data_IF_046634135134
#
_entry.id   IF_046634135134
#
_cell.length_a   1.000
_cell.length_b   1.000
_cell.length_c   1.000
_cell.angle_alpha   90.00
_cell.angle_beta   90.00
_cell.angle_gamma   90.00
#
_symmetry.space_group_name_H-M   'P 1'
#
loop_
_entity.id
_entity.type
_entity.pdbx_description
1 polymer ?
#
# COMPACT_ATOMS: atom_id res chain seq x y z
N UNK A 1 6.27 9.40 19.79
CA UNK A 1 7.39 9.22 19.71
C UNK A 1 6.90 7.41 20.17
N UNK A 2 7.66 6.69 19.42
CA UNK A 2 7.04 5.06 19.79
C UNK A 2 7.86 4.12 19.67
N UNK A 3 8.42 3.18 20.66
CA UNK A 3 9.33 1.97 20.53
C UNK A 3 8.51 0.97 20.23
N UNK A 4 8.68 0.25 19.30
CA UNK A 4 8.21 -1.26 19.02
C UNK A 4 9.53 -2.46 19.14
N UNK A 5 8.78 -3.66 19.59
CA UNK A 5 9.60 -4.85 19.51
C UNK A 5 8.47 -6.13 18.89
N UNK A 6 9.20 -6.81 17.93
CA UNK A 6 8.70 -8.10 17.16
C UNK A 6 9.56 -9.05 17.49
N UNK A 7 9.34 -10.13 18.36
CA UNK A 7 9.60 -11.59 18.54
C UNK A 7 9.86 -12.21 17.09
N UNK A 8 10.58 -12.71 16.77
CA UNK A 8 10.54 -13.74 15.84
C UNK A 8 9.36 -14.69 16.11
N UNK A 9 8.99 -15.12 15.35
CA UNK A 9 7.89 -16.20 15.32
C UNK A 9 8.89 -17.54 15.13
N UNK A 10 7.89 -18.40 15.74
CA UNK A 10 8.62 -20.28 15.63
C UNK A 10 8.94 -20.47 14.27
N UNK A 11 7.95 -19.95 13.08
CA UNK A 11 8.21 -20.23 11.90
C UNK A 11 9.72 -19.40 11.28
N UNK A 12 9.71 -18.20 11.75
CA UNK A 12 11.17 -17.66 11.26
C UNK A 12 12.30 -18.21 12.17
N UNK A 13 12.40 -18.85 13.40
CA UNK A 13 13.38 -19.70 14.01
C UNK A 13 13.01 -21.28 13.21
N UNK A 14 12.46 -21.75 12.88
CA UNK A 14 12.42 -22.98 12.51
C UNK A 14 13.46 -23.58 11.73
N UNK A 15 13.95 -22.98 10.81
CA UNK A 15 15.31 -23.18 9.69
C UNK A 15 16.47 -22.70 9.88
N UNK A 16 16.93 -22.47 10.93
CA UNK A 16 17.78 -21.48 11.18
C UNK A 16 18.95 -22.25 11.19
N UNK A 17 18.43 -23.51 12.41
CA UNK A 17 19.04 -24.71 12.83
C UNK A 17 19.64 -25.29 11.75
N UNK A 18 18.71 -25.51 10.77
CA UNK A 18 19.31 -26.16 9.38
C UNK A 18 20.42 -25.59 8.50
N UNK A 19 20.48 -24.32 8.33
CA UNK A 19 21.63 -23.66 7.92
C UNK A 19 22.66 -23.93 8.64
N UNK A 20 22.53 -24.12 10.20
CA UNK A 20 24.12 -23.79 10.63
C UNK A 20 24.33 -24.81 10.63
N UNK A 21 24.15 -26.37 10.13
CA UNK A 21 24.49 -27.63 10.37
C UNK A 21 25.39 -27.99 8.41
N UNK A 22 25.40 -26.47 7.66
CA UNK A 22 26.39 -26.31 6.38
C UNK A 22 27.36 -25.75 7.15
N UNK A 23 27.59 -24.99 8.15
CA UNK A 23 29.02 -24.00 8.66
C UNK A 23 29.75 -24.74 9.63
N UNK A 24 29.77 -26.32 9.77
CA UNK A 24 30.37 -26.74 11.27
C UNK A 24 31.24 -25.65 12.12
N UNK A 25 30.40 -25.05 12.89
CA UNK A 25 31.44 -24.69 14.00
C UNK A 25 30.55 -23.84 14.93
N UNK A 26 29.35 -24.01 15.81
CA UNK A 26 28.77 -23.17 16.68
C UNK A 26 28.15 -24.24 17.57
N UNK A 27 27.88 -24.15 18.63
CA UNK A 27 26.92 -25.26 19.46
C UNK A 27 26.05 -24.65 20.03
N UNK A 28 25.81 -23.30 19.84
CA UNK A 28 24.44 -22.59 20.47
C UNK A 28 23.84 -21.82 19.51
N UNK A 29 22.64 -22.28 18.90
CA UNK A 29 21.59 -22.06 17.92
C UNK A 29 21.96 -20.70 18.09
N UNK A 30 22.12 -19.67 17.03
CA UNK A 30 21.75 -18.62 16.94
C UNK A 30 20.23 -18.15 16.99
N UNK A 31 19.58 -17.98 17.74
CA UNK A 31 18.09 -17.51 17.61
C UNK A 31 18.26 -16.31 17.08
N UNK A 32 17.06 -15.98 16.24
CA UNK A 32 17.21 -14.74 15.40
C UNK A 32 16.53 -13.56 16.78
N UNK A 33 17.25 -12.50 16.84
CA UNK A 33 17.20 -11.67 17.81
C UNK A 33 15.93 -10.78 17.44
N UNK A 34 15.14 -9.81 18.68
CA UNK A 34 13.98 -9.44 18.21
C UNK A 34 14.38 -8.41 16.92
N UNK A 35 13.31 -8.07 16.16
CA UNK A 35 13.45 -6.53 15.74
C UNK A 35 13.21 -5.89 16.32
N UNK A 36 13.73 -4.67 16.62
CA UNK A 36 13.47 -2.70 17.08
C UNK A 36 12.99 -1.97 16.28
N UNK A 37 12.23 -1.02 16.84
CA UNK A 37 11.74 -0.06 16.14
C UNK A 37 11.82 1.32 16.72
N UNK A 38 12.31 2.31 16.58
CA UNK A 38 12.35 3.58 17.16
C UNK A 38 11.10 4.40 16.22
N UNK A 39 10.28 4.92 16.19
CA UNK A 39 9.72 5.89 15.74
C UNK A 39 9.38 7.35 16.03
N UNK A 40 9.19 8.53 15.48
CA UNK A 40 9.40 9.83 16.18
C UNK A 40 8.25 9.70 14.37
N UNK A 41 7.03 10.56 15.23
CA UNK A 41 6.11 11.92 13.77
C UNK A 41 5.33 12.88 14.53
N UNK A 42 5.37 13.77 13.46
CA UNK A 42 4.89 14.97 13.80
C UNK A 42 3.82 15.36 12.85
N UNK A 43 2.37 15.62 13.74
CA UNK A 43 1.69 15.69 12.85
C UNK A 43 0.89 17.35 12.68
N UNK A 44 -0.34 17.66 11.74
CA UNK A 44 -0.77 18.66 11.48
C UNK A 44 -1.68 18.24 11.00
N UNK A 45 -3.02 18.40 11.47
CA UNK A 45 -4.64 17.99 10.95
C UNK A 45 -5.22 19.49 11.08
N UNK A 46 -5.88 19.70 10.14
CA UNK A 46 -6.95 21.21 9.30
C UNK A 46 -8.24 20.76 9.25
N UNK A 47 -9.04 21.27 10.03
CA UNK A 47 -10.38 20.81 9.74
C UNK A 47 -11.36 22.31 9.75
N UNK A 48 -11.74 22.44 8.43
CA UNK A 48 -12.69 23.45 8.22
C UNK A 48 -13.96 22.93 7.69
N UNK A 49 -14.91 23.68 8.16
CA UNK A 49 -16.49 23.54 8.16
C UNK A 49 -16.63 24.93 7.48
N UNK A 50 -17.36 24.87 5.50
CA UNK A 50 -17.53 26.35 5.15
C UNK A 50 -19.22 25.90 5.22
N UNK A 51 -19.76 27.41 5.68
CA UNK A 51 -21.56 27.73 5.37
C UNK A 51 -21.52 28.32 3.90
N UNK A 52 -20.53 28.06 3.41
CA UNK A 52 -20.81 28.61 1.54
C UNK A 52 -20.72 27.41 0.74
N UNK A 53 -20.95 27.62 -0.72
CA UNK A 53 -21.62 26.57 -1.80
C UNK A 53 -20.40 25.58 -2.71
N UNK A 54 -19.70 26.40 -2.09
CA UNK A 54 -18.35 26.26 -3.21
C UNK A 54 -17.79 24.12 -2.28
N UNK A 55 -17.69 24.21 -1.36
CA UNK A 55 -17.38 22.98 -0.77
C UNK A 55 -18.38 22.78 0.70
N UNK A 56 -18.39 21.91 1.41
CA UNK A 56 -19.13 21.78 2.73
C UNK A 56 -18.02 21.58 3.91
N UNK A 57 -17.08 20.85 3.96
CA UNK A 57 -15.98 20.64 4.66
C UNK A 57 -14.33 20.03 4.30
N UNK A 58 -13.51 20.44 4.51
CA UNK A 58 -11.88 20.38 4.10
C UNK A 58 -11.66 19.99 5.33
N UNK A 59 -10.55 18.56 5.29
CA UNK A 59 -9.91 17.91 6.02
C UNK A 59 -8.21 17.82 5.38
N UNK A 60 -7.56 18.32 5.88
CA UNK A 60 -6.58 18.50 5.32
C UNK A 60 -5.31 17.59 6.37
N UNK A 61 -4.63 16.76 6.35
CA UNK A 61 -3.51 16.24 7.23
C UNK A 61 -2.28 16.55 6.43
N UNK A 62 -1.19 16.70 7.44
CA UNK A 62 0.18 16.22 6.63
C UNK A 62 0.94 15.80 8.28
N UNK A 63 2.05 14.85 8.18
CA UNK A 63 2.80 13.64 8.79
C UNK A 63 3.96 13.77 8.00
N UNK A 64 5.12 13.83 8.96
CA UNK A 64 6.38 14.16 8.86
C UNK A 64 6.58 12.90 9.68
N UNK A 65 7.88 11.82 9.49
CA UNK A 65 7.70 10.61 10.18
C UNK A 65 9.43 10.74 10.37
N UNK A 66 9.74 10.01 10.91
CA UNK A 66 11.08 8.96 10.70
C UNK A 66 11.02 7.75 12.09
N UNK A 67 11.38 6.47 11.32
CA UNK A 67 11.98 5.41 11.85
C UNK A 67 12.98 4.85 11.07
N UNK A 68 13.82 4.55 12.53
CA UNK A 68 14.59 3.45 12.63
C UNK A 68 14.54 2.12 13.17
N UNK A 69 14.31 0.63 12.17
CA UNK A 69 14.39 -0.50 12.26
C UNK A 69 15.56 -1.25 12.77
N UNK A 70 15.97 -1.90 13.83
CA UNK A 70 17.03 -2.67 14.20
C UNK A 70 17.19 -4.05 13.73
N UNK A 71 17.81 -4.69 13.67
CA UNK A 71 17.66 -6.65 13.04
C UNK A 71 16.63 -6.92 12.55
N UNK A 72 16.17 -5.76 11.40
CA UNK A 72 15.41 -6.33 10.43
C UNK A 72 15.23 -7.78 9.86
N UNK A 73 14.68 -8.46 9.69
CA UNK A 73 14.26 -10.02 9.08
C UNK A 73 13.92 -10.00 7.90
N UNK A 74 15.06 -10.70 6.61
CA UNK A 74 14.29 -10.71 5.38
C UNK A 74 14.56 -12.04 5.10
N UNK A 75 13.33 -12.49 4.08
CA UNK A 75 13.21 -13.98 4.13
C UNK A 75 14.05 -14.10 2.60
N UNK A 76 14.68 -15.18 2.72
CA UNK A 76 15.94 -15.62 1.82
C UNK A 76 15.88 -16.85 1.69
N UNK A 77 15.72 -17.90 0.30
CA UNK A 77 15.91 -19.10 -0.05
C UNK A 77 17.41 -19.25 0.09
N UNK A 78 17.43 -20.31 0.77
CA UNK A 78 19.09 -21.25 0.76
C UNK A 78 18.79 -22.38 0.63
N UNK A 79 19.02 -23.12 -0.41
CA UNK A 79 19.19 -24.61 -0.95
C UNK A 79 17.39 -24.55 -1.60
N UNK A 80 16.92 -25.51 -1.16
CA UNK A 80 15.71 -26.21 -1.01
C UNK A 80 14.73 -25.70 0.05
N UNK A 81 15.37 -24.74 1.03
CA UNK A 81 14.51 -24.39 2.17
C UNK A 81 14.54 -22.71 2.25
N UNK A 82 13.76 -22.03 2.66
CA UNK A 82 13.33 -20.89 3.33
C UNK A 82 13.63 -20.18 4.60
N UNK A 83 14.71 -19.56 4.44
CA UNK A 83 14.70 -18.86 6.25
C UNK A 83 15.17 -18.02 6.44
N UNK A 84 14.81 -16.98 7.09
CA UNK A 84 14.95 -15.61 7.94
C UNK A 84 16.16 -15.29 8.06
N UNK A 85 17.11 -14.10 7.76
CA UNK A 85 18.01 -13.62 7.81
C UNK A 85 17.51 -12.52 8.57
N UNK A 86 18.89 -11.94 9.34
CA UNK A 86 18.92 -10.29 10.04
C UNK A 86 19.72 -9.53 8.93
N UNK A 87 18.84 -8.05 9.15
CA UNK A 87 19.65 -6.94 8.81
C UNK A 87 20.25 -6.04 9.50
N UNK A 88 21.30 -5.42 9.92
CA UNK A 88 21.53 -4.57 10.65
C UNK A 88 20.67 -3.47 11.11
N UNK A 89 20.52 -2.77 9.97
CA UNK A 89 20.04 -1.46 10.51
C UNK A 89 19.33 -0.37 9.16
N UNK A 90 17.71 -0.60 9.13
CA UNK A 90 17.14 0.33 8.16
C UNK A 90 16.99 1.66 8.76
N UNK A 91 16.42 2.87 7.86
CA UNK A 91 16.23 4.39 8.11
C UNK A 91 14.84 4.22 7.34
N UNK A 92 14.04 5.00 7.81
CA UNK A 92 12.60 5.38 6.97
C UNK A 92 12.69 6.56 7.16
N UNK A 93 12.37 8.04 6.58
CA UNK A 93 11.58 8.80 6.79
C UNK A 93 10.44 9.03 5.60
N UNK A 94 9.86 10.05 6.26
CA UNK A 94 8.94 10.29 4.90
C UNK A 94 7.94 11.67 5.32
N UNK A 95 7.37 12.22 4.46
CA UNK A 95 6.17 13.05 4.66
C UNK A 95 4.64 12.44 3.80
N UNK A 96 3.54 12.40 4.59
CA UNK A 96 2.69 11.87 4.39
C UNK A 96 1.58 13.17 4.13
N UNK A 97 0.78 13.22 3.64
CA UNK A 97 -0.28 14.47 3.25
C UNK A 97 -1.67 13.20 2.60
N UNK A 98 -2.65 14.32 3.00
CA UNK A 98 -3.88 13.73 2.92
C UNK A 98 -4.94 15.03 2.35
N UNK A 99 -5.50 15.38 1.73
CA UNK A 99 -6.85 16.36 1.42
C UNK A 99 -7.82 15.97 1.29
N UNK A 100 -9.25 16.27 1.85
CA UNK A 100 -10.32 15.58 1.57
C UNK A 100 -11.51 16.95 1.60
N UNK A 101 -12.11 16.95 0.28
CA UNK A 101 -12.85 18.07 0.29
C UNK A 101 -14.48 17.21 0.06
N UNK A 102 -15.07 17.66 0.84
CA UNK A 102 -16.68 16.56 0.90
C UNK A 102 -17.73 17.56 0.62
N UNK A 103 -18.40 16.89 -0.72
CA UNK A 103 -19.56 17.98 -0.78
C UNK A 103 -19.35 19.30 -1.71
N UNK A 104 -17.94 19.05 -2.67
CA UNK A 104 -17.98 19.99 -3.87
C UNK A 104 -19.25 20.27 -4.55
N UNK A 105 -19.26 21.18 -4.63
CA UNK A 105 -20.72 21.98 -5.29
C UNK A 105 -22.15 21.14 -5.14
N UNK A 106 -21.85 20.44 -3.60
CA UNK A 106 -22.96 19.22 -3.19
C UNK A 106 -22.97 18.11 -3.34
N UNK A 107 -22.11 17.75 -4.67
CA UNK A 107 -22.03 16.81 -5.45
C UNK A 107 -20.91 15.61 -5.64
N UNK A 108 -20.14 16.25 -5.34
CA UNK A 108 -18.22 15.33 -5.34
C UNK A 108 -17.70 15.63 -3.92
N UNK A 109 -17.09 14.16 -3.84
CA UNK A 109 -16.16 13.90 -2.74
C UNK A 109 -14.72 13.99 -3.68
N UNK A 110 -13.77 14.94 -2.96
CA UNK A 110 -12.07 14.60 -3.78
C UNK A 110 -11.37 13.99 -2.82
N UNK A 111 -10.43 12.87 -2.74
CA UNK A 111 -9.66 12.70 -1.67
C UNK A 111 -8.17 12.66 -2.65
N UNK A 112 -6.91 13.35 -1.73
CA UNK A 112 -5.97 13.41 -2.39
C UNK A 112 -5.14 12.97 -1.16
N UNK A 113 -4.27 12.08 -1.77
CA UNK A 113 -3.04 11.42 -0.62
C UNK A 113 -1.45 11.59 -1.70
N UNK A 114 -0.69 11.97 -0.90
CA UNK A 114 0.49 11.97 -0.94
C UNK A 114 1.93 11.30 -0.35
N UNK A 115 2.20 10.13 -1.08
CA UNK A 115 3.83 10.27 0.19
C UNK A 115 5.08 10.31 -0.40
N UNK A 116 5.78 10.61 0.67
CA UNK A 116 7.35 10.50 -0.14
C UNK A 116 8.12 9.74 0.92
N UNK A 117 9.25 9.04 0.14
CA UNK A 117 9.86 7.91 1.52
C UNK A 117 11.55 8.30 1.24
N UNK A 118 12.11 8.65 2.37
CA UNK A 118 13.41 8.28 1.69
C UNK A 118 13.53 7.09 2.83
N UNK A 119 14.55 5.98 2.46
CA UNK A 119 14.52 4.57 2.76
C UNK A 119 16.08 4.16 2.45
N UNK A 120 16.92 4.51 3.23
CA UNK A 120 18.36 3.75 3.18
C UNK A 120 18.65 2.58 2.53
N UNK A 121 18.02 1.14 2.79
CA UNK A 121 18.12 0.37 2.39
C UNK A 121 16.68 -0.04 1.43
N UNK A 122 16.55 -0.27 0.12
CA UNK A 122 15.46 0.20 -0.56
C UNK A 122 15.17 -2.12 -0.45
N UNK A 123 16.04 -2.79 -0.57
CA UNK A 123 16.22 -4.21 -0.63
C UNK A 123 15.35 -4.52 0.70
N UNK A 124 14.93 -3.68 1.90
CA UNK A 124 14.15 -4.28 3.04
C UNK A 124 12.47 -4.09 2.47
N UNK A 125 12.35 -3.71 1.23
CA UNK A 125 11.01 -3.33 1.01
C UNK A 125 10.61 -3.46 -0.68
N UNK A 126 10.65 -5.03 -0.54
CA UNK A 126 10.15 -5.15 -2.01
C UNK A 126 8.89 -4.50 -2.58
N UNK A 127 9.11 -3.57 -3.87
CA UNK A 127 7.83 -3.48 -4.36
C UNK A 127 6.98 -1.94 -3.66
N UNK A 128 7.99 -1.65 -2.68
CA UNK A 128 7.70 -0.25 -2.17
C UNK A 128 8.02 0.78 -2.87
N UNK A 129 7.22 1.89 -3.73
CA UNK A 129 7.64 3.27 -3.91
C UNK A 129 8.12 4.22 -3.52
N UNK A 130 9.20 5.15 -3.59
CA UNK A 130 9.62 6.05 -2.65
C UNK A 130 8.72 6.95 -2.80
N UNK A 131 8.07 7.44 -3.75
CA UNK A 131 6.41 8.51 -3.68
C UNK A 131 5.65 7.97 -4.88
N UNK A 132 4.19 8.13 -3.60
CA UNK A 132 3.16 7.75 -4.73
C UNK A 132 2.21 9.51 -4.40
N UNK A 133 1.67 9.41 -5.26
CA UNK A 133 0.05 10.19 -5.33
C UNK A 133 -1.35 9.64 -5.38
N UNK A 134 -2.21 9.48 -4.81
CA UNK A 134 -3.65 9.08 -5.35
C UNK A 134 -4.37 10.04 -5.03
N UNK A 135 -5.52 10.22 -6.36
CA UNK A 135 -6.52 11.02 -6.42
C UNK A 135 -7.67 10.59 -6.87
N UNK A 136 -8.64 10.40 -5.44
CA UNK A 136 -10.00 9.92 -5.81
C UNK A 136 -11.04 11.19 -5.74
N UNK A 137 -12.01 10.55 -6.96
CA UNK A 137 -12.83 11.12 -6.81
C UNK A 137 -14.51 10.72 -6.63
N UNK A 138 -15.48 10.64 -6.34
CA UNK A 138 -16.98 10.47 -5.82
C UNK A 138 -17.30 11.43 -6.47
N UNK A 139 -18.74 10.98 -7.19
CA UNK A 139 -20.16 12.13 -7.66
C UNK A 139 -21.21 11.12 -7.18
N UNK A 140 -22.18 11.57 -7.00
CA UNK A 140 -23.30 11.13 -6.75
C UNK A 140 -24.25 11.98 -7.64
N UNK A 141 -25.19 11.58 -8.51
CA UNK A 141 -26.27 12.63 -9.17
C UNK A 141 -27.53 12.53 -7.89
N UNK A 142 -28.65 13.32 -8.34
CA UNK A 142 -29.76 13.12 -7.81
C UNK A 142 -30.46 11.97 -8.16
N UNK A 143 -30.51 10.98 -9.38
CA UNK A 143 -31.11 10.40 -10.08
C UNK A 143 -30.74 8.82 -9.91
N UNK A 144 -29.50 8.59 -8.71
CA UNK A 144 -28.94 7.63 -8.19
C UNK A 144 -27.99 6.89 -9.09
N UNK A 145 -27.24 7.88 -10.26
CA UNK A 145 -26.10 7.96 -10.85
C UNK A 145 -25.37 8.16 -10.04
N UNK A 146 -23.97 7.02 -9.68
CA UNK A 146 -22.77 7.63 -9.26
C UNK A 146 -21.73 7.33 -10.08
N UNK A 147 -20.49 7.97 -9.77
CA UNK A 147 -19.57 7.79 -10.45
C UNK A 147 -17.98 7.80 -9.69
N UNK A 148 -17.36 6.82 -9.33
CA UNK A 148 -16.01 6.87 -8.90
C UNK A 148 -14.91 6.51 -9.25
N UNK A 149 -13.82 7.63 -9.29
CA UNK A 149 -12.77 7.12 -9.64
C UNK A 149 -11.12 7.70 -8.93
N UNK A 150 -10.42 6.03 -9.52
CA UNK A 150 -9.28 6.71 -8.22
C UNK A 150 -8.13 6.88 -9.32
N UNK A 151 -7.04 7.76 -9.70
CA UNK A 151 -6.21 7.86 -10.13
C UNK A 151 -4.92 7.70 -9.03
N UNK A 152 -3.81 6.86 -9.79
CA UNK A 152 -2.80 7.07 -8.98
C UNK A 152 -1.78 6.80 -9.51
N UNK A 153 -0.40 7.29 -9.17
CA UNK A 153 0.70 7.49 -9.65
C UNK A 153 2.10 6.51 -8.37
N UNK A 154 2.72 6.08 -9.27
CA UNK A 154 3.48 4.92 -8.16
C UNK A 154 4.89 5.67 -8.86
N UNK A 155 5.68 6.12 -7.96
CA UNK A 155 6.97 6.40 -8.44
C UNK A 155 8.36 4.90 -8.53
N UNK A 156 9.22 5.48 -9.11
CA UNK A 156 10.38 4.32 -9.06
C UNK A 156 10.37 3.37 -7.72
N UNK A 157 10.42 2.22 -7.77
CA UNK A 157 10.14 0.97 -7.07
C UNK A 157 11.78 -0.03 -6.93
N UNK A 158 11.50 -0.73 -6.57
CA UNK A 158 12.55 -1.91 -6.50
C UNK A 158 11.81 -3.58 -5.93
N UNK A 159 12.19 -3.90 -6.77
CA UNK A 159 11.65 -5.23 -6.92
C UNK A 159 12.89 -6.42 -6.51
N UNK A 160 12.73 -6.99 -5.44
CA UNK A 160 13.67 -8.42 -5.80
C UNK A 160 12.90 -9.52 -5.42
N UNK A 161 13.72 -10.68 -6.26
CA UNK A 161 12.99 -11.84 -6.15
C UNK A 161 13.97 -12.72 -6.19
N UNK A 162 13.84 -14.33 -6.06
CA UNK A 162 14.45 -15.44 -6.53
C UNK A 162 14.21 -16.01 -7.71
N UNK A 163 15.16 -16.13 -8.91
CA UNK A 163 14.34 -16.29 -10.10
C UNK A 163 14.32 -18.22 -9.63
N UNK A 164 14.08 -18.84 -10.71
CA UNK A 164 13.48 -20.38 -10.70
C UNK A 164 15.25 -21.22 -10.44
N UNK A 165 16.59 -20.58 -10.46
CA UNK A 165 17.64 -20.63 -9.89
C UNK A 165 18.31 -20.50 -8.54
N UNK A 166 17.41 -20.31 -7.94
CA UNK A 166 17.33 -19.56 -6.40
C UNK A 166 18.68 -18.75 -6.68
N UNK A 167 18.53 -17.92 -7.58
CA UNK A 167 19.71 -16.30 -7.99
C UNK A 167 19.09 -15.53 -7.21
N UNK A 168 19.14 -14.50 -6.51
CA UNK A 168 19.02 -13.34 -6.14
C UNK A 168 18.88 -12.19 -7.24
N UNK A 169 17.78 -11.87 -7.35
CA UNK A 169 17.61 -11.09 -8.30
C UNK A 169 16.72 -9.60 -8.50
N UNK A 170 17.38 -8.31 -8.67
CA UNK A 170 16.53 -7.23 -8.29
C UNK A 170 16.34 -6.28 -10.06
N UNK A 171 15.12 -6.24 -9.71
CA UNK A 171 14.73 -5.28 -10.96
C UNK A 171 14.40 -3.83 -10.11
N UNK A 172 14.45 -2.95 -11.74
CA UNK A 172 14.10 -1.65 -11.36
C UNK A 172 12.71 -1.43 -11.68
N UNK A 173 11.76 -1.58 -11.32
CA UNK A 173 10.06 -0.39 -11.74
C UNK A 173 10.12 0.79 -11.86
N UNK A 174 10.14 1.03 -13.66
CA UNK A 174 10.10 2.11 -13.64
C UNK A 174 8.88 2.94 -12.58
N UNK A 175 8.69 4.18 -12.78
CA UNK A 175 7.45 5.16 -12.40
C UNK A 175 6.59 4.68 -13.45
N UNK A 176 5.00 4.97 -12.90
CA UNK A 176 3.85 4.90 -13.99
C UNK A 176 3.15 5.12 -13.36
N UNK A 177 2.06 5.46 -13.72
CA UNK A 177 0.32 6.10 -13.14
C UNK A 177 -0.58 5.08 -14.30
N UNK A 178 -1.84 4.91 -13.36
CA UNK A 178 -2.96 4.09 -13.65
C UNK A 178 -4.30 5.02 -13.02
N UNK A 179 -5.39 4.25 -13.87
CA UNK A 179 -6.91 4.78 -13.12
C UNK A 179 -7.58 4.02 -12.95
N UNK A 180 -8.41 3.40 -11.70
CA UNK A 180 -9.50 2.23 -11.37
C UNK A 180 -11.00 3.55 -11.72
N UNK A 181 -11.84 3.25 -12.49
CA UNK A 181 -13.01 3.57 -12.51
C UNK A 181 -14.11 2.44 -12.31
N UNK A 182 -15.17 3.50 -11.71
CA UNK A 182 -16.53 2.87 -11.35
C UNK A 182 -17.82 3.73 -11.43
N UNK A 183 -18.61 2.65 -12.74
CA UNK A 183 -19.90 3.26 -12.92
C UNK A 183 -21.08 2.57 -12.74
N UNK A 184 -22.13 3.58 -11.44
CA UNK A 184 -23.31 2.75 -11.59
C UNK A 184 -24.53 3.59 -11.22
N UNK A 185 -25.31 2.68 -10.78
CA UNK A 185 -26.83 3.57 -10.99
C UNK A 185 -27.35 2.48 -9.75
N UNK A 186 -28.44 3.10 -9.20
CA UNK A 186 -29.09 2.84 -7.91
C UNK A 186 -30.87 3.02 -8.82
N UNK A 187 -31.22 1.82 -8.91
CA UNK A 187 -32.99 1.55 -9.32
C UNK A 187 -33.97 1.32 -8.00
N UNK A 188 -34.49 2.23 -7.49
CA UNK A 188 -35.95 2.21 -6.44
C UNK A 188 -36.72 1.41 -7.58
N UNK A 189 -36.83 0.28 -7.00
CA UNK A 189 -37.97 -1.08 -7.23
C UNK A 189 -39.17 -0.69 -6.91
N UNK A 190 -39.30 -0.73 -5.50
CA UNK A 190 -40.76 -0.74 -4.99
C UNK A 190 -40.13 -0.21 -3.14
N UNK A 191 -41.25 0.10 -2.29
CA UNK A 191 -40.83 0.98 -1.17
C UNK A 191 -39.88 0.48 -0.14
N UNK A 192 -38.78 -0.72 -0.08
CA UNK A 192 -37.93 -1.54 0.25
C UNK A 192 -36.32 -1.86 -0.98
N UNK A 193 -37.19 -2.17 -1.56
CA UNK A 193 -36.89 -2.51 -2.46
C UNK A 193 -35.35 -1.83 -3.57
N UNK A 194 -34.59 -2.20 -3.89
CA UNK A 194 -33.35 -1.42 -4.63
C UNK A 194 -32.59 -2.21 -5.47
N UNK A 195 -32.41 -1.85 -6.85
CA UNK A 195 -31.07 -2.90 -7.53
C UNK A 195 -30.07 -2.02 -8.09
N UNK A 196 -28.70 -1.99 -8.11
CA UNK A 196 -27.58 -1.64 -8.13
C UNK A 196 -26.99 -2.25 -9.33
N UNK A 197 -26.93 -1.56 -10.63
CA UNK A 197 -26.08 -2.12 -11.42
C UNK A 197 -24.60 -1.43 -11.72
N UNK A 198 -23.85 -2.17 -11.42
CA UNK A 198 -22.30 -1.27 -11.61
C UNK A 198 -21.40 -2.10 -12.43
N UNK A 199 -20.58 -0.97 -13.24
CA UNK A 199 -19.37 -1.24 -13.92
C UNK A 199 -18.02 -0.96 -13.56
N UNK A 200 -17.55 -1.75 -13.25
CA UNK A 200 -15.86 -1.36 -12.48
C UNK A 200 -14.94 -1.42 -13.58
N UNK A 201 -13.84 -0.94 -14.01
CA UNK A 201 -12.25 -0.99 -14.48
C UNK A 201 -11.47 -0.69 -13.98
N UNK A 202 -10.06 -1.92 -13.33
CA UNK A 202 -9.21 -1.58 -12.38
C UNK A 202 -8.65 -1.54 -13.82
N UNK A 203 -7.17 -1.15 -13.41
CA UNK A 203 -6.00 -0.75 -14.51
C UNK A 203 -6.23 -0.53 -15.77
N UNK A 204 -7.38 0.52 -16.14
CA UNK A 204 -7.86 1.54 -17.38
C UNK A 204 -6.50 1.55 -18.33
N UNK A 205 -5.46 2.21 -17.76
CA UNK A 205 -4.54 2.78 -18.80
C UNK A 205 -3.39 1.35 -19.20
N UNK A 206 -3.62 0.19 -18.74
CA UNK A 206 -2.71 -0.94 -18.74
C UNK A 206 -0.95 -0.55 -18.87
N UNK A 207 -1.02 0.35 -17.92
CA UNK A 207 0.41 0.72 -17.77
C UNK A 207 1.20 -0.38 -16.61
N UNK A 208 2.79 -0.74 -17.35
CA UNK A 208 3.32 -1.91 -17.10
C UNK A 208 3.73 -1.74 -16.15
N UNK A 209 3.76 -0.85 -15.19
CA UNK A 209 4.54 -1.44 -13.46
C UNK A 209 3.53 -2.91 -13.07
N UNK A 210 2.47 -3.21 -13.35
CA UNK A 210 1.62 -4.73 -13.33
C UNK A 210 1.93 -5.69 -14.43
N UNK A 211 2.68 -5.77 -14.85
CA UNK A 211 3.32 -6.93 -16.17
C UNK A 211 3.78 -8.47 -15.22
N UNK A 212 3.86 -8.00 -13.99
CA UNK A 212 4.56 -8.60 -13.49
C UNK A 212 3.00 -9.48 -12.54
N UNK A 213 3.47 -11.05 -12.61
CA UNK A 213 2.46 -11.90 -12.16
C UNK A 213 1.54 -11.50 -10.83
N UNK A 214 2.59 -10.84 -9.78
CA UNK A 214 2.13 -10.09 -8.52
C UNK A 214 1.46 -8.73 -8.56
N UNK A 215 1.52 -8.31 -9.52
CA UNK A 215 0.52 -6.89 -9.45
C UNK A 215 -0.32 -7.09 -10.65
N UNK A 216 -1.47 -6.57 -9.87
CA UNK A 216 -2.86 -5.97 -10.52
C UNK A 216 -2.97 -5.59 -12.00
N UNK A 217 -3.26 -6.99 -12.69
CA UNK A 217 -3.68 -6.65 -14.01
C UNK A 217 -4.93 -6.08 -14.52
N UNK A 218 -5.27 -5.81 -15.30
CA UNK A 218 -6.51 -4.93 -16.20
C UNK A 218 -7.57 -5.77 -16.47
N UNK A 219 -8.55 -5.39 -15.67
CA UNK A 219 -9.78 -6.34 -15.80
C UNK A 219 -10.93 -5.33 -15.48
N UNK A 220 -12.26 -6.10 -16.37
CA UNK A 220 -13.51 -5.11 -15.47
C UNK A 220 -14.36 -6.05 -15.25
N UNK A 221 -15.51 -5.56 -14.41
CA UNK A 221 -15.99 -6.25 -13.05
C UNK A 221 -17.34 -5.56 -13.55
N UNK A 222 -18.70 -6.33 -14.27
CA UNK A 222 -19.73 -6.13 -13.82
C UNK A 222 -20.31 -6.50 -12.75
N UNK A 223 -21.44 -6.12 -12.01
CA UNK A 223 -22.00 -6.79 -10.61
C UNK A 223 -23.48 -5.86 -10.50
N UNK A 224 -24.45 -6.93 -10.11
CA UNK A 224 -25.94 -6.82 -10.27
C UNK A 224 -26.15 -7.10 -8.67
N UNK A 225 -26.59 -6.14 -8.05
CA UNK A 225 -27.08 -6.41 -6.44
C UNK A 225 -28.59 -6.08 -6.20
N UNK A 226 -29.34 -6.37 -5.65
CA UNK A 226 -31.11 -6.27 -5.50
C UNK A 226 -30.49 -6.45 -3.97
N UNK A 227 -31.33 -5.49 -3.19
CA UNK A 227 -31.24 -5.51 -1.64
C UNK A 227 -32.58 -5.10 -1.47
N UNK A 228 -33.67 -5.56 -0.59
CA UNK A 228 -34.21 -5.62 0.12
C UNK A 228 -35.24 -5.74 1.50
#
# INVERSE_FOLDING_TARGET
YGKNVKYPTLVENAYIRDLTTLSRADSTPPRLEPEYSNSSELGINIKHTSGGSLFRSLEFSLALFSGTVYNKLLTRPFDNVIASVQIGRNNTRGIETSLKLNQVFNRFILNASFIQLDISDPLLYAYKPKKNFSLHLSYVSRFGLYFNSTFFYEGKSLAWYYDNENQFRTETITPFNDMDVVVGFHIPLVKNAEAEIQLAGYNVFDRSGFRYYYLKKRYWQMSLALRY
#
